data_IF_633816023235
#
_entry.id   IF_633816023235
#
_cell.length_a   1.000
_cell.length_b   1.000
_cell.length_c   1.000
_cell.angle_alpha   90.00
_cell.angle_beta   90.00
_cell.angle_gamma   90.00
#
_symmetry.space_group_name_H-M   'P 1'
#
loop_
_entity.id
_entity.type
_entity.pdbx_description
1 polymer ?
#
# COMPACT_ATOMS: atom_id res chain seq x y z
N UNK A 1 13.74 9.30 -68.79
CA UNK A 1 13.67 10.55 -69.90
C UNK A 1 12.44 11.25 -68.97
N UNK A 2 12.89 12.86 -68.97
CA UNK A 2 12.17 14.05 -68.82
C UNK A 2 11.79 13.66 -66.90
N UNK A 3 12.46 15.01 -66.34
CA UNK A 3 12.41 16.70 -66.23
C UNK A 3 10.98 16.84 -66.20
N UNK A 4 10.89 17.59 -65.16
CA UNK A 4 11.68 19.17 -64.64
C UNK A 4 10.21 19.41 -64.06
N UNK A 5 10.81 20.41 -62.59
CA UNK A 5 10.99 22.28 -62.06
C UNK A 5 10.70 22.42 -61.30
N UNK A 6 11.85 23.32 -59.98
CA UNK A 6 11.64 23.82 -59.07
C UNK A 6 10.73 24.64 -58.78
N UNK A 7 10.14 25.55 -58.85
CA UNK A 7 10.32 27.08 -58.67
C UNK A 7 9.94 27.42 -57.10
N UNK A 8 11.13 27.95 -56.50
CA UNK A 8 11.37 28.74 -55.66
C UNK A 8 10.95 30.32 -55.65
N UNK A 9 10.38 30.96 -54.56
CA UNK A 9 10.56 32.68 -54.41
C UNK A 9 10.51 32.89 -53.29
N UNK A 10 11.50 33.44 -53.19
CA UNK A 10 12.16 34.69 -51.79
C UNK A 10 11.80 35.62 -51.49
N UNK A 11 11.80 35.86 -50.52
CA UNK A 11 12.01 37.54 -49.86
C UNK A 11 10.39 38.49 -49.12
N UNK A 12 10.66 39.41 -48.25
CA UNK A 12 11.22 39.36 -47.48
C UNK A 12 10.80 40.97 -46.74
N UNK A 13 11.24 41.16 -46.22
CA UNK A 13 10.81 41.89 -44.09
C UNK A 13 10.44 43.70 -44.13
N UNK A 14 9.76 44.13 -43.18
CA UNK A 14 9.40 45.18 -42.58
C UNK A 14 8.41 45.25 -42.50
N UNK A 15 7.79 46.12 -40.91
CA UNK A 15 8.60 46.79 -40.02
C UNK A 15 8.41 46.80 -38.70
N UNK A 16 8.44 47.66 -37.83
CA UNK A 16 8.62 47.74 -36.18
C UNK A 16 7.06 48.48 -36.58
N UNK A 17 6.22 48.60 -35.46
CA UNK A 17 6.09 49.92 -34.58
C UNK A 17 5.77 49.13 -33.24
N UNK A 18 6.33 50.00 -32.16
CA UNK A 18 6.58 50.46 -30.64
C UNK A 18 4.92 50.62 -30.33
N UNK A 19 3.85 50.08 -28.90
CA UNK A 19 3.40 50.55 -28.48
C UNK A 19 3.63 49.97 -26.88
N UNK A 20 3.84 51.08 -26.29
CA UNK A 20 4.28 50.85 -24.22
C UNK A 20 2.51 50.89 -24.43
N UNK A 21 1.85 50.24 -23.35
CA UNK A 21 1.19 50.99 -21.93
C UNK A 21 0.66 49.71 -21.55
N UNK A 22 1.23 49.74 -19.80
CA UNK A 22 0.22 50.28 -18.37
C UNK A 22 -0.53 49.25 -18.10
N UNK A 23 0.81 48.72 -16.80
CA UNK A 23 0.49 47.90 -15.57
C UNK A 23 -0.24 48.93 -15.02
N UNK A 24 -1.86 48.60 -14.31
CA UNK A 24 -2.10 49.11 -12.86
C UNK A 24 -1.58 48.04 -11.68
N UNK A 25 -0.68 49.18 -11.14
CA UNK A 25 -0.10 48.68 -9.62
C UNK A 25 -1.51 48.98 -8.93
N UNK A 26 -1.98 47.43 -8.03
CA UNK A 26 -3.08 48.01 -7.12
C UNK A 26 -1.63 47.98 -5.56
N UNK A 27 -1.54 49.57 -5.26
CA UNK A 27 -1.44 49.90 -3.75
C UNK A 27 -2.05 49.11 -2.70
N UNK A 28 -1.73 48.47 -1.60
CA UNK A 28 -2.27 47.85 -0.74
C UNK A 28 -1.92 49.29 0.48
N UNK A 29 -2.86 50.36 1.20
CA UNK A 29 -2.70 51.24 1.76
C UNK A 29 -2.71 50.90 3.20
N UNK A 30 -1.42 50.32 4.24
CA UNK A 30 -1.62 49.64 5.40
C UNK A 30 -1.57 50.76 6.20
N UNK A 31 -3.17 50.59 6.87
CA UNK A 31 -3.59 51.52 8.25
C UNK A 31 -2.94 50.95 9.23
N UNK A 32 -2.00 51.71 10.27
CA UNK A 32 -1.81 51.02 11.43
C UNK A 32 -2.84 51.51 12.02
N UNK A 33 -3.11 50.41 12.97
CA UNK A 33 -3.75 51.03 14.67
C UNK A 33 -2.96 50.77 15.65
N UNK A 34 -3.32 50.80 17.23
CA UNK A 34 -2.40 51.39 17.73
C UNK A 34 -1.95 50.73 18.73
N UNK A 35 -0.75 50.17 19.13
CA UNK A 35 -0.55 48.78 20.46
C UNK A 35 -1.44 49.19 21.46
N UNK A 36 -1.93 47.76 22.18
CA UNK A 36 -2.17 47.65 23.51
C UNK A 36 -2.01 46.36 23.81
N UNK A 37 -1.16 46.18 24.61
CA UNK A 37 -0.55 45.13 25.69
C UNK A 37 -1.88 44.41 26.23
N UNK A 38 -1.65 42.98 26.03
CA UNK A 38 -2.12 41.75 27.32
C UNK A 38 -1.18 40.62 26.68
N UNK A 39 -0.78 39.90 26.97
CA UNK A 39 0.05 38.58 27.09
C UNK A 39 -1.60 37.55 27.01
N UNK A 40 -0.64 36.36 25.89
CA UNK A 40 -2.03 35.38 25.63
C UNK A 40 -2.10 34.79 24.25
N UNK A 41 -1.29 35.45 23.03
CA UNK A 41 -1.57 35.04 21.63
C UNK A 41 -0.71 33.54 21.02
N UNK A 42 0.19 33.42 21.84
CA UNK A 42 1.44 32.84 21.09
C UNK A 42 1.49 31.26 21.08
N UNK A 43 -0.73 31.06 21.37
CA UNK A 43 -0.64 29.46 21.22
C UNK A 43 -1.69 28.95 20.26
N UNK A 44 -2.29 30.14 19.41
CA UNK A 44 -3.34 29.52 18.86
C UNK A 44 -2.82 29.51 16.97
N UNK A 45 -1.59 29.67 16.56
CA UNK A 45 -1.07 30.27 15.42
C UNK A 45 -0.03 28.99 15.22
N UNK A 46 0.28 28.72 16.19
CA UNK A 46 1.48 27.61 15.78
C UNK A 46 0.25 25.83 15.88
N UNK A 47 -0.76 26.03 16.23
CA UNK A 47 -2.55 25.03 15.85
C UNK A 47 -2.78 25.25 14.48
N UNK A 48 -2.42 26.05 13.91
CA UNK A 48 -2.94 26.41 12.55
C UNK A 48 -2.57 25.58 11.32
N UNK A 49 -0.84 26.00 11.66
CA UNK A 49 0.11 25.33 11.06
C UNK A 49 0.57 23.80 10.67
N UNK A 50 -0.53 22.98 11.30
CA UNK A 50 -0.38 21.62 11.99
C UNK A 50 -1.13 21.19 11.64
N UNK A 51 -2.36 21.76 10.47
CA UNK A 51 -3.37 20.93 10.40
C UNK A 51 -3.66 20.99 8.14
N UNK A 52 -2.46 21.50 7.92
CA UNK A 52 -2.78 20.92 6.62
C UNK A 52 -1.57 19.85 5.46
N UNK A 53 -1.42 18.75 7.01
CA UNK A 53 -0.97 17.59 6.35
C UNK A 53 -2.29 17.02 5.73
N UNK A 54 -2.19 17.60 3.97
CA UNK A 54 -3.47 16.48 3.11
C UNK A 54 -3.26 14.97 3.27
N UNK A 55 -4.45 14.45 3.99
CA UNK A 55 -4.30 13.08 4.09
C UNK A 55 -4.79 12.47 2.59
N UNK A 56 -3.09 12.09 2.15
CA UNK A 56 -2.72 11.33 0.73
C UNK A 56 -3.17 10.26 0.48
N UNK A 57 -4.58 9.93 0.44
CA UNK A 57 -5.51 8.66 0.24
C UNK A 57 -4.93 7.71 -0.89
N UNK A 58 -4.00 6.80 -0.45
CA UNK A 58 -3.35 5.52 -1.29
C UNK A 58 -4.50 5.03 -1.52
N UNK A 59 -4.29 4.67 -3.49
CA UNK A 59 -5.44 3.34 -3.33
C UNK A 59 -3.89 2.34 -4.32
N UNK A 60 -4.07 1.24 -3.45
CA UNK A 60 -3.19 0.28 -3.30
C UNK A 60 -3.96 -0.89 -4.04
N UNK A 61 -3.61 -2.04 -4.82
CA UNK A 61 -4.33 -3.37 -5.36
C UNK A 61 -3.00 -4.27 -4.83
N UNK A 62 -3.42 -5.29 -4.29
CA UNK A 62 -2.75 -6.86 -4.03
C UNK A 62 -1.84 -7.06 -5.13
N UNK A 63 -2.96 -7.11 -7.15
CA UNK A 63 -2.01 -7.00 -8.01
C UNK A 63 -1.81 -6.18 -8.64
N UNK A 64 -0.18 -6.44 -8.98
CA UNK A 64 0.53 -5.34 -9.29
C UNK A 64 0.13 -4.78 -11.08
N UNK A 65 -0.31 -3.53 -11.37
CA UNK A 65 -0.23 -3.40 -12.81
C UNK A 65 0.49 -3.76 -13.79
N UNK A 66 1.83 -3.99 -13.55
CA UNK A 66 2.25 -4.76 -14.71
C UNK A 66 1.83 -5.97 -14.99
N UNK A 67 1.69 -6.90 -14.30
CA UNK A 67 1.07 -8.10 -14.09
C UNK A 67 -0.62 -8.42 -15.16
N UNK A 68 -1.79 -7.50 -14.70
CA UNK A 68 -2.91 -7.04 -15.43
C UNK A 68 -2.40 -6.46 -16.64
N UNK A 69 -1.64 -5.57 -17.03
CA UNK A 69 -1.10 -5.04 -18.22
C UNK A 69 -0.79 -6.23 -19.01
N UNK A 70 0.21 -7.07 -18.73
CA UNK A 70 0.88 -8.16 -19.24
C UNK A 70 -0.39 -9.11 -19.89
N UNK A 71 -1.25 -9.36 -18.99
CA UNK A 71 -2.78 -10.53 -19.31
C UNK A 71 -3.15 -9.57 -20.09
N UNK A 72 -3.52 -8.28 -20.22
CA UNK A 72 -4.49 -7.46 -21.11
C UNK A 72 -3.70 -7.90 -22.52
N UNK A 73 -2.72 -7.97 -22.75
CA UNK A 73 -1.70 -7.94 -23.87
C UNK A 73 -1.37 -9.13 -24.57
N UNK A 74 -1.66 -10.25 -23.67
CA UNK A 74 -2.38 -11.98 -24.57
C UNK A 74 -3.04 -12.17 -25.40
N UNK A 75 -2.88 -12.78 -26.56
CA UNK A 75 -4.28 -13.72 -27.71
C UNK A 75 -5.33 -14.53 -27.03
N UNK A 76 -4.71 -14.70 -25.52
CA UNK A 76 -6.23 -15.81 -25.33
C UNK A 76 -7.00 -14.47 -24.61
N UNK A 77 -8.53 -15.27 -24.79
CA UNK A 77 -9.82 -14.32 -24.48
C UNK A 77 -9.99 -14.30 -22.95
N UNK A 78 -9.71 -15.67 -22.55
CA UNK A 78 -10.15 -15.72 -21.03
C UNK A 78 -9.19 -15.06 -20.18
N UNK A 79 -7.87 -14.60 -20.50
CA UNK A 79 -7.51 -13.89 -19.96
C UNK A 79 -7.38 -12.37 -20.06
N UNK A 80 -7.51 -11.48 -21.28
CA UNK A 80 -7.19 -10.57 -21.99
C UNK A 80 -8.92 -9.39 -21.35
N UNK A 81 -9.46 -10.50 -21.65
CA UNK A 81 -11.14 -9.26 -20.91
C UNK A 81 -11.21 -8.86 -19.65
N UNK A 82 -10.99 -10.03 -18.98
CA UNK A 82 -10.73 -10.15 -17.16
C UNK A 82 -9.98 -9.21 -16.53
N UNK A 83 -8.20 -9.09 -17.17
CA UNK A 83 -7.48 -8.06 -17.02
C UNK A 83 -7.44 -6.78 -17.24
N UNK A 84 -8.17 -6.18 -18.30
CA UNK A 84 -8.13 -5.02 -18.93
C UNK A 84 -9.52 -4.68 -18.14
N UNK A 85 -11.09 -4.79 -17.79
CA UNK A 85 -12.20 -4.69 -17.00
C UNK A 85 -11.36 -4.28 -15.82
N UNK A 86 -10.50 -4.76 -15.20
CA UNK A 86 -10.12 -4.97 -13.38
C UNK A 86 -9.08 -3.37 -13.77
N UNK A 87 -7.71 -3.39 -14.54
CA UNK A 87 -7.30 -2.25 -14.96
C UNK A 87 -8.17 -1.11 -15.43
N UNK A 88 -8.94 -1.39 -16.31
CA UNK A 88 -10.58 0.39 -16.34
C UNK A 88 -11.06 0.54 -15.23
N UNK A 89 -11.09 -0.73 -14.54
CA UNK A 89 -11.70 -0.12 -12.78
C UNK A 89 -11.06 0.46 -12.01
N UNK A 90 -9.60 -0.31 -11.69
CA UNK A 90 -8.74 0.08 -10.75
C UNK A 90 -8.26 1.99 -11.46
N UNK A 91 -8.49 2.07 -12.26
CA UNK A 91 -8.15 3.31 -12.98
C UNK A 91 -9.08 4.65 -12.63
N UNK A 92 -10.24 4.00 -12.39
CA UNK A 92 -11.63 4.66 -12.12
C UNK A 92 -11.56 5.06 -10.52
N UNK A 93 -11.39 3.62 -10.14
CA UNK A 93 -11.21 4.21 -8.69
C UNK A 93 -10.25 5.09 -7.99
N UNK A 94 -9.01 4.75 -9.02
CA UNK A 94 -7.89 6.23 -8.45
C UNK A 94 -8.34 7.78 -8.60
N UNK A 95 -8.74 7.39 -9.54
CA UNK A 95 -9.73 8.70 -9.98
C UNK A 95 -10.18 9.45 -8.97
N UNK A 96 -11.28 8.25 -8.50
CA UNK A 96 -12.44 8.64 -7.58
C UNK A 96 -11.82 9.49 -6.03
N UNK A 97 -10.95 8.80 -5.62
CA UNK A 97 -10.33 8.56 -4.13
C UNK A 97 -9.61 9.85 -3.80
N UNK A 98 -8.70 10.30 -5.50
CA UNK A 98 -7.91 11.57 -5.66
C UNK A 98 -9.15 12.73 -5.37
N UNK A 99 -10.05 12.56 -5.96
CA UNK A 99 -11.38 13.74 -5.67
C UNK A 99 -12.25 13.17 -4.70
N UNK A 100 -12.05 12.44 -3.47
CA UNK A 100 -12.69 12.20 -2.67
C UNK A 100 -12.07 12.93 -1.28
N UNK A 101 -10.83 12.32 -1.52
CA UNK A 101 -9.42 12.85 -0.49
C UNK A 101 -9.68 14.12 -0.27
N UNK A 102 -9.71 15.07 -1.14
CA UNK A 102 -10.33 17.18 -0.71
C UNK A 102 -11.70 16.99 0.36
N UNK A 103 -12.50 15.77 0.30
CA UNK A 103 -13.81 16.43 0.98
C UNK A 103 -13.90 15.10 2.12
N UNK A 104 -12.70 14.27 2.39
CA UNK A 104 -13.05 13.69 3.95
C UNK A 104 -12.30 14.37 5.17
N UNK A 105 -11.67 15.74 5.01
CA UNK A 105 -11.27 16.47 5.77
C UNK A 105 -11.83 16.76 7.33
N UNK A 106 -14.11 16.33 7.00
CA UNK A 106 -14.44 16.69 7.76
C UNK A 106 -15.40 15.64 8.52
N UNK A 107 -15.19 14.22 8.29
CA UNK A 107 -16.15 13.23 8.96
C UNK A 107 -15.60 12.89 10.18
N UNK A 108 -16.44 13.34 10.74
CA UNK A 108 -16.18 13.37 12.74
C UNK A 108 -16.25 11.77 12.60
N UNK A 109 -15.07 11.68 13.12
CA UNK A 109 -14.36 10.04 13.10
C UNK A 109 -15.30 10.30 14.86
N UNK A 110 -16.22 9.51 15.00
CA UNK A 110 -17.04 8.88 15.90
C UNK A 110 -16.10 7.98 17.26
N UNK A 111 -14.94 8.54 17.18
CA UNK A 111 -14.24 8.02 18.38
C UNK A 111 -14.84 6.76 19.19
N UNK A 112 -15.55 5.58 18.39
CA UNK A 112 -15.50 4.59 19.33
C UNK A 112 -14.57 4.68 20.72
N UNK A 113 -15.13 4.14 22.15
CA UNK A 113 -14.16 3.69 22.87
C UNK A 113 -13.16 2.81 22.38
N UNK A 114 -12.48 2.76 22.18
CA UNK A 114 -11.01 1.15 22.14
C UNK A 114 -11.39 0.29 22.51
N UNK A 115 -11.96 -0.82 21.98
CA UNK A 115 -12.59 -2.32 22.12
C UNK A 115 -11.89 -3.07 21.66
N UNK A 116 -11.20 -4.05 22.72
CA UNK A 116 -10.32 -5.70 22.91
C UNK A 116 -11.01 -7.08 21.69
N UNK A 117 -12.39 -5.91 21.16
CA UNK A 117 -12.80 -7.08 20.61
C UNK A 117 -13.40 -6.39 19.24
N UNK A 118 -13.02 -6.98 18.17
CA UNK A 118 -13.03 -6.74 16.67
C UNK A 118 -14.71 -6.21 16.36
N UNK A 119 -15.45 -5.37 15.24
CA UNK A 119 -16.56 -5.36 15.04
C UNK A 119 -16.41 -5.23 13.53
N UNK A 120 -16.95 -6.50 13.27
CA UNK A 120 -16.22 -7.14 11.82
C UNK A 120 -17.98 -6.91 11.00
N UNK A 121 -18.02 -6.60 9.91
CA UNK A 121 -19.27 -6.77 8.86
C UNK A 121 -18.64 -7.10 7.54
N UNK A 122 -19.07 -8.82 7.13
CA UNK A 122 -19.09 -8.70 5.61
C UNK A 122 -20.49 -8.36 5.19
N UNK A 123 -20.12 -7.89 3.67
CA UNK A 123 -21.39 -7.47 2.61
C UNK A 123 -21.13 -8.16 1.19
N UNK A 124 -21.80 -8.36 0.79
CA UNK A 124 -22.01 -9.18 -0.62
C UNK A 124 -22.73 -8.45 -1.87
N UNK A 125 -21.56 -8.00 -2.65
CA UNK A 125 -22.10 -6.97 -3.59
C UNK A 125 -22.64 -7.63 -4.86
N UNK A 126 -22.68 -9.13 -4.77
CA UNK A 126 -23.16 -10.03 -6.13
C UNK A 126 -23.47 -9.92 -7.18
N UNK A 127 -21.61 -9.79 -7.60
CA UNK A 127 -20.94 -9.61 -8.61
C UNK A 127 -21.04 -7.75 -9.29
N UNK A 128 -21.64 -7.26 -8.40
CA UNK A 128 -21.89 -6.09 -8.78
C UNK A 128 -20.57 -5.27 -8.31
N UNK A 129 -20.63 -3.91 -8.87
CA UNK A 129 -19.71 -2.75 -8.36
C UNK A 129 -19.97 -1.59 -7.61
N UNK A 130 -21.09 -1.80 -6.94
CA UNK A 130 -22.00 -1.24 -5.65
C UNK A 130 -21.23 -1.48 -4.54
N UNK A 131 -20.60 -0.61 -3.63
CA UNK A 131 -20.39 -0.73 -1.99
C UNK A 131 -21.28 -0.05 -1.21
N UNK A 132 -21.14 -0.76 -0.39
CA UNK A 132 -20.78 -1.94 0.43
C UNK A 132 -21.28 -3.78 -0.20
N UNK A 133 -22.85 -3.04 -1.15
CA UNK A 133 -23.66 -4.19 -1.08
C UNK A 133 -24.51 -4.57 0.25
N UNK A 134 -24.85 -5.93 0.39
CA UNK A 134 -25.66 -6.23 1.41
C UNK A 134 -24.92 -7.20 2.39
N UNK A 135 -25.32 -6.63 3.67
CA UNK A 135 -24.96 -7.27 5.23
C UNK A 135 -24.94 -8.91 4.82
N UNK A 136 -24.06 -9.95 5.21
CA UNK A 136 -24.61 -10.89 4.87
C UNK A 136 -23.72 -11.70 5.86
N UNK A 137 -23.24 -10.85 7.01
CA UNK A 137 -22.74 -11.47 8.06
C UNK A 137 -21.71 -10.30 9.03
N UNK A 138 -22.93 -10.81 10.28
CA UNK A 138 -22.18 -9.38 10.97
C UNK A 138 -21.35 -10.12 12.60
N UNK A 139 -20.56 -9.35 13.37
CA UNK A 139 -19.78 -9.84 14.21
C UNK A 139 -20.45 -10.97 15.09
N UNK A 140 -19.95 -11.89 15.82
CA UNK A 140 -20.25 -12.51 16.51
C UNK A 140 -21.18 -13.70 16.12
N UNK A 141 -21.59 -13.58 14.62
CA UNK A 141 -22.75 -14.17 13.97
C UNK A 141 -22.15 -15.80 13.20
N UNK A 142 -23.08 -16.57 13.31
CA UNK A 142 -22.19 -17.92 13.00
C UNK A 142 -22.14 -17.99 11.34
N UNK A 143 -20.83 -19.02 11.03
CA UNK A 143 -20.67 -18.85 9.87
C UNK A 143 -21.31 -19.61 9.18
N UNK A 144 -21.76 -18.88 8.04
CA UNK A 144 -22.47 -19.38 6.52
C UNK A 144 -22.14 -20.55 6.16
N UNK A 145 -22.79 -20.59 4.84
CA UNK A 145 -22.73 -21.70 3.82
C UNK A 145 -21.13 -21.22 2.61
N UNK A 146 -21.83 -19.77 2.71
CA UNK A 146 -20.87 -19.14 2.05
C UNK A 146 -18.67 -19.07 2.23
N UNK A 147 -18.26 -20.13 1.67
CA UNK A 147 -17.25 -19.98 2.49
C UNK A 147 -16.03 -18.61 2.17
N UNK A 148 -16.56 -17.69 1.32
CA UNK A 148 -15.53 -16.95 0.62
C UNK A 148 -16.31 -15.73 2.00
N UNK A 149 -17.34 -15.48 2.17
CA UNK A 149 -17.88 -14.50 3.63
C UNK A 149 -16.90 -15.02 5.04
N UNK A 150 -17.06 -16.50 4.79
CA UNK A 150 -16.56 -17.17 6.51
C UNK A 150 -14.73 -16.68 6.38
N UNK A 151 -14.19 -16.63 4.79
CA UNK A 151 -12.57 -16.14 4.97
C UNK A 151 -12.28 -15.27 5.11
N UNK A 152 -12.92 -14.12 4.54
CA UNK A 152 -12.90 -13.28 4.71
C UNK A 152 -12.75 -12.16 6.08
N UNK A 153 -14.34 -12.90 7.19
CA UNK A 153 -14.49 -12.66 8.56
C UNK A 153 -13.16 -12.95 9.18
N UNK A 154 -13.16 -14.40 8.54
CA UNK A 154 -11.65 -15.01 9.76
C UNK A 154 -10.66 -13.81 9.62
N UNK A 155 -9.74 -13.26 8.56
CA UNK A 155 -9.00 -12.82 7.81
C UNK A 155 -8.95 -11.25 8.54
N UNK A 156 -10.04 -10.87 8.43
CA UNK A 156 -10.32 -9.59 9.46
C UNK A 156 -10.14 -9.75 10.69
N UNK A 157 -10.48 -10.86 11.99
CA UNK A 157 -9.99 -10.62 12.66
C UNK A 157 -8.56 -11.67 13.01
N UNK A 158 -8.42 -12.18 12.30
CA UNK A 158 -6.73 -12.21 12.29
C UNK A 158 -5.77 -11.54 12.72
N UNK A 159 -6.21 -10.36 11.42
CA UNK A 159 -5.92 -9.09 11.21
C UNK A 159 -5.76 -8.65 12.62
N UNK A 160 -6.92 -8.32 13.21
CA UNK A 160 -7.15 -7.40 14.32
C UNK A 160 -6.34 -8.48 15.81
N UNK A 161 -6.22 -9.63 16.01
CA UNK A 161 -5.55 -10.20 16.72
C UNK A 161 -4.47 -10.19 16.74
N UNK A 162 -3.83 -10.20 16.00
CA UNK A 162 -2.37 -9.40 15.74
C UNK A 162 -1.93 -8.47 16.27
N UNK A 163 -2.41 -7.65 15.80
CA UNK A 163 -2.33 -5.72 16.09
C UNK A 163 -2.61 -5.55 17.37
N UNK A 164 -3.48 -6.52 17.59
CA UNK A 164 -3.82 -6.30 19.61
C UNK A 164 -3.11 -7.06 20.37
N UNK A 165 -3.42 -7.88 20.15
CA UNK A 165 -2.46 -8.84 20.74
C UNK A 165 -1.21 -9.02 21.04
N UNK A 166 -0.22 -8.46 19.80
CA UNK A 166 1.29 -8.42 19.83
C UNK A 166 1.94 -6.80 19.91
N UNK A 167 1.19 -5.81 19.30
CA UNK A 167 1.29 -4.42 19.71
C UNK A 167 0.22 -3.81 20.24
N UNK A 168 -0.56 -4.30 20.89
CA UNK A 168 -1.45 -3.32 21.71
C UNK A 168 -2.08 -2.34 21.05
N UNK A 169 -2.76 -2.77 19.43
CA UNK A 169 -3.05 -1.75 18.34
C UNK A 169 -4.77 -1.66 18.51
N UNK A 170 -5.60 -1.16 18.70
CA UNK A 170 -7.13 -1.17 18.82
C UNK A 170 -7.74 -0.84 17.09
N UNK A 171 -7.69 -2.04 16.42
CA UNK A 171 -7.89 -2.08 14.68
C UNK A 171 -6.72 -1.24 14.44
N UNK A 172 -7.92 -0.50 12.82
CA UNK A 172 -6.57 -0.30 12.30
C UNK A 172 -6.29 1.78 12.27
N UNK A 173 -7.30 1.96 12.97
CA UNK A 173 -6.74 3.53 13.09
C UNK A 173 -6.16 3.79 14.85
N UNK A 174 -6.13 2.34 15.63
CA UNK A 174 -5.89 2.49 16.86
C UNK A 174 -6.96 3.45 17.66
N UNK A 175 -7.95 3.13 17.33
CA UNK A 175 -9.30 3.96 17.90
C UNK A 175 -10.19 2.67 17.89
N UNK A 176 -10.70 1.85 17.39
CA UNK A 176 -11.36 0.57 16.95
C UNK A 176 -12.33 0.82 15.98
N UNK A 177 -11.51 1.35 15.30
CA UNK A 177 -12.30 1.46 13.43
C UNK A 177 -13.23 -0.05 13.17
N UNK A 178 -14.33 -0.08 12.51
CA UNK A 178 -15.40 -1.22 12.30
C UNK A 178 -14.75 -1.58 10.91
N UNK A 179 -14.33 -3.25 11.03
CA UNK A 179 -13.78 -4.01 10.03
C UNK A 179 -14.97 -4.12 9.02
N UNK A 180 -15.33 -3.60 8.31
CA UNK A 180 -16.24 -4.04 7.31
C UNK A 180 -15.09 -4.44 6.10
N UNK A 181 -15.93 -5.54 5.28
CA UNK A 181 -15.26 -6.37 3.82
C UNK A 181 -16.58 -6.54 2.95
N UNK A 182 -16.39 -6.02 1.85
CA UNK A 182 -17.01 -6.42 0.63
C UNK A 182 -16.69 -7.62 0.11
N UNK A 183 -17.62 -8.88 -0.20
CA UNK A 183 -17.21 -10.34 -1.26
C UNK A 183 -17.76 -9.98 -2.23
N UNK A 184 -17.41 -10.90 -3.29
CA UNK A 184 -17.99 -10.97 -4.85
C UNK A 184 -18.49 -9.96 -5.38
N UNK A 185 -17.01 -8.85 -5.21
CA UNK A 185 -17.10 -7.42 -6.18
C UNK A 185 -16.84 -7.55 -7.45
N UNK A 186 -17.35 -7.33 -8.33
CA UNK A 186 -17.37 -7.15 -9.83
C UNK A 186 -17.52 -8.57 -10.23
N UNK A 187 -17.98 -8.30 -11.94
CA UNK A 187 -17.74 -10.16 -12.01
C UNK A 187 -16.16 -10.41 -12.74
N UNK A 188 -15.96 -11.70 -12.00
CA UNK A 188 -14.37 -12.14 -12.05
C UNK A 188 -13.15 -10.99 -11.93
N UNK A 189 -13.15 -10.08 -11.33
CA UNK A 189 -12.71 -9.22 -10.74
C UNK A 189 -11.12 -9.90 -10.30
N UNK A 190 -10.19 -9.31 -10.39
CA UNK A 190 -9.07 -10.33 -10.37
C UNK A 190 -8.10 -9.18 -9.52
N UNK A 191 -8.60 -8.65 -8.74
CA UNK A 191 -7.88 -7.87 -7.60
C UNK A 191 -8.92 -7.60 -5.99
N UNK A 192 -7.86 -7.39 -4.95
CA UNK A 192 -8.07 -7.10 -4.10
C UNK A 192 -8.04 -5.65 -3.10
N UNK A 193 -8.95 -4.60 -2.75
CA UNK A 193 -8.00 -3.39 -2.68
C UNK A 193 -8.85 -2.75 -0.77
N UNK A 194 -8.28 -2.34 -0.65
CA UNK A 194 -8.57 -1.34 0.79
C UNK A 194 -9.37 -0.10 0.24
N UNK A 195 -10.37 0.73 0.15
CA UNK A 195 -10.83 1.77 -0.33
C UNK A 195 -10.86 2.58 0.55
N UNK A 196 -10.08 2.50 1.97
CA UNK A 196 -10.38 4.00 2.82
C UNK A 196 -10.85 3.92 3.98
N UNK A 197 -11.76 2.94 3.88
CA UNK A 197 -13.37 3.02 4.95
C UNK A 197 -13.05 0.81 4.98
N UNK A 198 -13.12 0.29 4.01
CA UNK A 198 -13.40 -1.35 4.10
C UNK A 198 -12.61 -2.13 2.97
N UNK A 199 -12.57 -3.45 3.43
CA UNK A 199 -11.74 -3.94 2.36
C UNK A 199 -12.76 -4.63 1.43
N UNK A 200 -12.07 -4.80 0.03
CA UNK A 200 -13.07 -5.23 -0.96
C UNK A 200 -12.27 -6.38 -1.99
N UNK A 201 -12.80 -7.34 -1.88
CA UNK A 201 -12.83 -8.64 -2.85
C UNK A 201 -13.58 -8.70 -3.62
N UNK A 202 -12.78 -9.57 -5.07
CA UNK A 202 -12.94 -9.81 -6.09
C UNK A 202 -12.96 -11.32 -5.70
N UNK A 203 -13.51 -12.28 -6.68
CA UNK A 203 -13.60 -13.68 -6.69
C UNK A 203 -12.55 -14.20 -7.62
N UNK A 204 -12.02 -13.73 -8.44
CA UNK A 204 -10.65 -14.28 -9.54
C UNK A 204 -11.54 -14.29 -10.67
N UNK A 205 -10.68 -14.88 -11.61
CA UNK A 205 -11.46 -15.09 -12.82
C UNK A 205 -11.40 -16.75 -12.43
N UNK A 206 -10.80 -17.74 -11.78
CA UNK A 206 -10.99 -18.61 -11.99
C UNK A 206 -9.82 -19.65 -12.21
N UNK A 207 -9.15 -18.96 -13.75
CA UNK A 207 -8.45 -19.46 -14.25
C UNK A 207 -6.65 -18.86 -14.15
N UNK A 208 -6.17 -17.53 -13.97
CA UNK A 208 -4.78 -17.13 -13.69
C UNK A 208 -5.15 -16.87 -12.01
N UNK A 209 -6.65 -16.31 -11.40
CA UNK A 209 -6.82 -15.70 -9.85
C UNK A 209 -7.96 -16.30 -9.77
N UNK A 210 -7.67 -17.06 -8.89
CA UNK A 210 -8.61 -17.73 -7.57
C UNK A 210 -9.26 -16.90 -6.61
N UNK A 211 -10.08 -17.05 -5.56
CA UNK A 211 -10.51 -15.85 -4.40
C UNK A 211 -9.57 -15.29 -4.08
N UNK A 212 -9.89 -14.24 -3.95
CA UNK A 212 -8.28 -13.40 -2.82
C UNK A 212 -8.98 -13.39 -1.58
N UNK A 213 -9.84 -13.80 -0.91
CA UNK A 213 -9.90 -13.97 0.33
C UNK A 213 -9.23 -15.61 0.64
N UNK A 214 -8.81 -16.32 0.02
CA UNK A 214 -8.44 -17.51 -0.14
C UNK A 214 -6.84 -17.27 0.74
N UNK A 215 -5.73 -16.44 0.57
CA UNK A 215 -4.78 -16.13 1.36
C UNK A 215 -5.08 -15.12 1.99
N UNK A 216 -4.61 -15.61 4.23
CA UNK A 216 -4.64 -14.32 4.97
C UNK A 216 -4.06 -13.39 4.83
N UNK A 217 -2.75 -13.28 3.83
CA UNK A 217 -1.71 -13.01 4.28
C UNK A 217 -2.39 -11.54 3.10
N UNK A 218 -3.18 -11.57 2.04
CA UNK A 218 -3.40 -10.97 1.01
C UNK A 218 -4.69 -9.90 2.09
N UNK A 219 -5.42 -10.28 3.08
CA UNK A 219 -6.48 -9.77 3.86
C UNK A 219 -5.57 -8.86 4.63
N UNK A 220 -4.44 -9.17 5.33
CA UNK A 220 -3.72 -8.46 6.30
C UNK A 220 -2.70 -7.49 5.67
N UNK A 221 -2.48 -7.55 4.32
CA UNK A 221 -1.15 -7.06 3.57
C UNK A 221 -2.31 -5.43 3.57
N UNK A 222 -3.63 -5.70 2.73
CA UNK A 222 -4.49 -4.48 2.18
C UNK A 222 -5.19 -3.87 3.78
N UNK A 223 -5.63 -4.22 5.23
CA UNK A 223 -5.71 -3.63 6.03
C UNK A 223 -4.20 -3.09 6.31
N UNK A 224 -3.49 -3.47 6.55
CA UNK A 224 -2.35 -2.52 6.43
C UNK A 224 -1.61 -1.63 5.86
N UNK A 225 -2.08 -1.36 4.75
CA UNK A 225 -2.78 -0.03 4.14
C UNK A 225 -2.87 0.63 5.24
N UNK A 226 -4.35 0.61 5.24
CA UNK A 226 -4.64 1.57 6.74
C UNK A 226 -4.46 1.29 7.88
N UNK A 227 -3.30 0.79 8.43
CA UNK A 227 -2.61 1.24 9.27
C UNK A 227 -1.40 2.10 9.08
N UNK A 228 -0.51 2.00 7.96
CA UNK A 228 0.39 3.22 7.08
C UNK A 228 -0.59 4.18 6.92
N UNK A 229 -1.74 4.42 6.74
CA UNK A 229 -2.59 5.59 6.28
C UNK A 229 -2.72 6.24 7.62
N UNK A 230 -2.70 5.54 8.65
CA UNK A 230 -3.46 6.13 10.08
C UNK A 230 -1.93 6.16 11.18
N UNK A 231 -0.55 5.92 10.59
CA UNK A 231 0.43 5.98 11.39
C UNK A 231 1.43 7.27 10.47
N UNK A 232 2.77 6.88 9.69
CA UNK A 232 2.89 7.18 9.09
C UNK A 232 2.87 7.88 7.66
N UNK A 233 1.83 7.52 7.34
CA UNK A 233 1.01 7.89 5.95
C UNK A 233 2.68 7.85 4.65
N UNK A 234 2.33 6.98 4.35
CA UNK A 234 4.18 7.29 3.27
C UNK A 234 3.15 7.48 1.85
N UNK A 235 3.95 8.41 1.22
CA UNK A 235 3.07 8.84 -0.22
C UNK A 235 3.50 7.40 -0.92
N UNK A 236 2.38 7.50 -1.74
CA UNK A 236 2.56 6.12 -2.53
C UNK A 236 3.54 6.48 -3.90
N UNK A 237 4.50 6.37 -4.10
CA UNK A 237 5.43 6.81 -5.19
C UNK A 237 6.97 6.49 -4.99
N UNK A 238 8.07 5.91 -5.71
CA UNK A 238 8.77 5.55 -5.36
C UNK A 238 8.97 4.58 -4.42
N UNK A 239 10.41 4.96 -3.53
CA UNK A 239 10.80 4.34 -2.19
C UNK A 239 10.13 4.45 -1.20
N UNK A 240 9.17 5.60 -0.92
CA UNK A 240 8.35 6.10 0.08
C UNK A 240 7.24 4.81 -0.41
N UNK A 241 6.73 4.56 -1.32
CA UNK A 241 5.70 3.82 -1.87
C UNK A 241 5.76 2.51 -1.69
N UNK A 242 6.84 2.32 -2.23
CA UNK A 242 8.11 0.93 -1.63
C UNK A 242 7.93 -0.20 -0.81
N UNK A 243 8.27 1.53 0.30
CA UNK A 243 7.95 0.56 1.60
C UNK A 243 6.74 0.68 2.10
N UNK A 244 5.75 1.31 1.85
CA UNK A 244 4.38 1.02 2.31
C UNK A 244 4.05 -0.21 1.62
N UNK A 245 4.14 -0.75 0.19
CA UNK A 245 4.16 -1.91 -0.23
C UNK A 245 4.61 -3.25 1.06
N UNK A 246 5.95 -2.96 1.31
CA UNK A 246 6.86 -3.64 1.89
C UNK A 246 6.22 -3.82 3.22
N UNK A 247 5.93 -2.79 4.16
CA UNK A 247 5.32 -3.01 5.19
C UNK A 247 3.59 -3.50 5.62
N UNK A 248 2.99 -3.73 4.32
CA UNK A 248 1.65 -4.40 4.22
C UNK A 248 1.99 -5.56 3.71
N UNK A 249 2.86 -6.34 2.84
CA UNK A 249 3.39 -7.34 2.77
C UNK A 249 4.01 -8.19 3.99
N UNK A 250 5.14 -7.36 5.00
CA UNK A 250 5.72 -7.77 6.33
C UNK A 250 4.67 -8.67 7.21
N UNK A 251 3.37 -7.39 7.44
CA UNK A 251 2.24 -7.34 8.30
C UNK A 251 1.20 -8.48 8.10
N UNK A 252 1.24 -8.85 6.76
CA UNK A 252 0.53 -9.98 5.73
C UNK A 252 1.23 -11.16 6.30
N UNK A 253 2.21 -10.87 6.17
CA UNK A 253 3.21 -12.43 6.17
C UNK A 253 3.18 -12.60 7.88
N UNK A 254 3.00 -11.96 8.84
CA UNK A 254 2.83 -11.64 10.47
C UNK A 254 1.48 -12.23 10.56
N UNK A 255 0.76 -11.84 9.79
CA UNK A 255 -1.01 -12.20 10.09
C UNK A 255 -0.76 -13.58 10.03
N UNK A 256 -0.31 -14.12 8.97
CA UNK A 256 -0.14 -15.58 8.48
C UNK A 256 0.35 -16.23 9.41
N UNK A 257 1.53 -16.06 10.04
CA UNK A 257 2.51 -16.77 10.42
C UNK A 257 2.02 -16.93 11.94
N UNK A 258 1.26 -15.67 12.36
CA UNK A 258 0.65 -16.00 13.73
C UNK A 258 -0.55 -16.38 13.63
N UNK A 259 -1.19 -16.32 12.51
CA UNK A 259 -2.86 -17.45 12.66
C UNK A 259 -2.57 -18.80 12.55
N UNK A 260 -1.28 -19.09 11.90
CA UNK A 260 -0.84 -20.76 11.97
C UNK A 260 0.55 -21.16 12.70
N UNK A 261 0.74 -20.13 13.65
CA UNK A 261 1.46 -20.71 14.93
C UNK A 261 3.11 -20.90 14.44
N UNK A 262 3.27 -20.19 13.20
CA UNK A 262 4.82 -20.62 12.72
C UNK A 262 5.39 -20.00 12.90
N UNK A 263 6.47 -20.31 13.43
CA UNK A 263 8.14 -19.65 13.64
C UNK A 263 8.60 -18.88 12.50
N UNK A 264 9.44 -18.27 12.14
CA UNK A 264 10.38 -17.35 11.32
C UNK A 264 11.23 -18.26 10.23
N UNK A 265 11.06 -19.75 11.02
CA UNK A 265 12.19 -20.82 9.85
C UNK A 265 10.76 -21.86 9.75
N UNK A 266 9.70 -21.74 10.02
CA UNK A 266 8.49 -22.72 9.13
C UNK A 266 7.97 -21.92 8.22
N UNK A 267 8.12 -20.45 8.54
CA UNK A 267 6.86 -19.87 7.62
C UNK A 267 7.23 -19.64 6.15
N UNK A 268 6.77 -19.79 5.15
CA UNK A 268 6.95 -20.13 3.34
C UNK A 268 7.41 -19.02 2.92
N UNK A 269 7.50 -17.57 3.65
CA UNK A 269 7.80 -16.66 2.93
C UNK A 269 7.07 -16.19 1.65
N UNK A 270 5.87 -16.49 1.51
CA UNK A 270 5.44 -16.39 0.13
C UNK A 270 3.87 -15.37 0.70
N UNK A 271 3.82 -14.26 -0.36
CA UNK A 271 2.46 -13.44 -0.07
C UNK A 271 1.57 -13.90 -1.39
N UNK A 272 0.24 -14.65 -0.96
CA UNK A 272 -0.58 -15.00 -1.77
C UNK A 272 -0.55 -16.28 -2.42
N UNK A 273 0.01 -17.02 -1.61
CA UNK A 273 0.14 -18.70 -1.73
C UNK A 273 -1.32 -18.97 -1.50
N UNK A 274 -1.37 -19.72 -2.81
CA UNK A 274 -2.61 -20.58 -3.19
C UNK A 274 -3.74 -19.28 -3.85
N UNK A 275 -3.03 -18.41 -4.42
CA UNK A 275 -4.10 -17.31 -5.18
C UNK A 275 -3.83 -17.54 -6.87
N UNK A 276 -3.04 -18.14 -7.21
CA UNK A 276 -2.96 -18.36 -8.64
C UNK A 276 -3.72 -19.75 -8.74
N UNK A 277 -4.45 -19.54 -10.10
CA UNK A 277 -5.25 -20.63 -10.37
C UNK A 277 -4.44 -21.53 -11.41
N UNK A 278 -5.33 -22.35 -12.10
CA UNK A 278 -5.01 -23.86 -13.06
C UNK A 278 -4.12 -22.99 -14.20
N UNK A 279 -4.91 -22.06 -14.63
CA UNK A 279 -4.01 -21.46 -15.64
C UNK A 279 -2.55 -20.80 -15.60
N UNK A 280 -2.03 -20.67 -14.40
CA UNK A 280 -0.76 -20.58 -13.93
C UNK A 280 -0.31 -21.87 -13.79
N UNK A 281 1.57 -22.32 -14.89
CA UNK A 281 2.03 -23.32 -14.30
C UNK A 281 3.13 -23.54 -13.71
N UNK A 282 3.54 -22.65 -13.57
CA UNK A 282 5.42 -22.07 -12.83
C UNK A 282 4.84 -20.71 -12.16
N UNK A 283 4.17 -20.82 -10.92
CA UNK A 283 3.83 -19.66 -9.96
C UNK A 283 3.44 -20.46 -8.77
N UNK A 284 4.04 -19.73 -7.64
CA UNK A 284 3.93 -20.72 -6.26
C UNK A 284 2.73 -19.06 -5.36
N UNK A 285 3.10 -17.74 -5.56
CA UNK A 285 2.46 -16.78 -5.19
C UNK A 285 2.96 -15.79 -5.99
N UNK A 286 2.24 -14.35 -5.17
CA UNK A 286 2.38 -13.17 -6.05
C UNK A 286 3.97 -12.51 -6.08
N UNK A 287 4.19 -13.11 -4.79
CA UNK A 287 5.28 -12.39 -3.92
C UNK A 287 6.57 -13.49 -3.13
N UNK A 288 7.80 -13.26 -3.11
CA UNK A 288 8.41 -14.07 -2.43
C UNK A 288 9.76 -13.32 -2.02
N UNK A 289 9.06 -12.94 0.28
CA UNK A 289 10.01 -12.45 0.68
C UNK A 289 11.70 -12.98 1.12
N UNK A 290 11.83 -14.47 0.98
CA UNK A 290 13.43 -15.30 0.78
C UNK A 290 13.38 -14.87 0.08
N UNK A 291 13.16 -14.73 -1.51
CA UNK A 291 14.11 -15.05 -2.83
C UNK A 291 12.99 -14.15 -3.69
N UNK A 292 13.12 -12.72 -3.39
CA UNK A 292 12.79 -11.92 -4.47
C UNK A 292 13.04 -11.85 -5.83
N UNK A 293 12.01 -11.96 -6.60
CA UNK A 293 12.33 -12.24 -8.67
C UNK A 293 11.85 -13.93 -8.55
N UNK A 294 11.58 -14.67 -7.97
CA UNK A 294 11.28 -15.72 -7.73
C UNK A 294 9.60 -16.65 -7.44
N UNK A 295 8.81 -16.33 -6.96
CA UNK A 295 7.45 -15.84 -6.97
C UNK A 295 7.31 -16.73 -8.32
N UNK A 296 7.32 -16.38 -9.34
CA UNK A 296 6.40 -16.96 -10.40
C UNK A 296 7.97 -16.68 -11.69
N UNK A 297 7.61 -17.52 -12.53
CA UNK A 297 8.29 -17.63 -14.05
C UNK A 297 7.65 -18.49 -14.96
N UNK A 298 6.51 -17.50 -15.23
CA UNK A 298 5.48 -18.25 -16.30
C UNK A 298 4.90 -17.66 -17.19
N UNK A 299 4.97 -18.48 -18.54
CA UNK A 299 4.40 -18.17 -19.74
C UNK A 299 3.28 -16.82 -20.00
N UNK A 300 2.35 -17.08 -18.92
CA UNK A 300 1.23 -16.27 -18.69
C UNK A 300 1.48 -15.13 -18.04
N UNK A 301 2.22 -15.47 -16.53
CA UNK A 301 2.26 -14.12 -15.68
C UNK A 301 3.43 -13.37 -16.24
N UNK A 302 4.59 -13.94 -16.93
CA UNK A 302 5.73 -13.42 -17.12
C UNK A 302 7.07 -13.37 -15.69
N UNK A 303 7.80 -13.41 -16.08
CA UNK A 303 8.83 -13.23 -14.70
C UNK A 303 8.82 -12.29 -13.66
N UNK A 304 8.37 -12.65 -12.20
CA UNK A 304 8.75 -11.81 -11.26
C UNK A 304 10.01 -11.08 -11.47
N UNK A 305 9.45 -9.48 -11.12
CA UNK A 305 10.51 -8.63 -11.68
C UNK A 305 11.22 -8.39 -9.91
N UNK A 306 10.86 -8.80 -8.93
CA UNK A 306 11.39 -7.75 -8.10
C UNK A 306 12.72 -8.07 -7.13
N UNK A 307 13.45 -6.75 -7.61
CA UNK A 307 14.65 -7.08 -6.88
C UNK A 307 15.05 -7.72 -5.27
N UNK A 308 16.06 -8.12 -5.46
CA UNK A 308 16.52 -8.60 -3.94
C UNK A 308 17.27 -7.80 -3.13
N UNK A 309 18.22 -6.89 -3.77
CA UNK A 309 18.89 -5.84 -3.38
C UNK A 309 18.90 -4.88 -4.07
N UNK A 310 19.63 -3.50 -3.59
CA UNK A 310 19.61 -2.22 -4.13
C UNK A 310 19.91 -1.89 -5.69
N UNK A 311 21.21 -2.89 -5.92
CA UNK A 311 22.27 -3.50 -7.16
C UNK A 311 21.46 -3.36 -8.01
N UNK A 312 20.23 -4.43 -7.84
CA UNK A 312 18.80 -4.51 -9.04
C UNK A 312 17.76 -3.48 -8.52
N UNK A 313 18.14 -2.59 -8.07
CA UNK A 313 17.16 -1.28 -8.17
C UNK A 313 16.73 -0.98 -9.49
N UNK A 314 14.85 -0.77 -9.35
CA UNK A 314 14.29 -0.74 -10.56
C UNK A 314 13.87 0.56 -11.50
N UNK A 315 14.66 1.28 -11.68
CA UNK A 315 14.19 2.84 -12.11
C UNK A 315 12.88 2.82 -13.18
N UNK A 316 12.13 2.95 -12.51
CA UNK A 316 10.49 3.44 -13.83
C UNK A 316 9.45 4.44 -13.45
N UNK A 317 8.69 4.59 -14.43
CA UNK A 317 7.83 5.83 -14.43
C UNK A 317 6.76 4.88 -14.00
N UNK A 318 6.08 3.46 -14.73
CA UNK A 318 5.65 3.12 -14.45
C UNK A 318 5.20 2.40 -12.56
N UNK A 319 3.90 1.75 -12.42
CA UNK A 319 3.22 1.46 -11.17
C UNK A 319 4.15 2.37 -10.04
N UNK A 320 3.51 3.55 -10.09
CA UNK A 320 4.01 4.52 -9.34
C UNK A 320 5.18 4.60 -8.98
N UNK A 321 6.48 4.66 -9.93
CA UNK A 321 7.79 4.57 -9.47
C UNK A 321 8.46 2.90 -9.26
N UNK A 322 7.13 2.16 -9.56
CA UNK A 322 7.17 0.28 -9.42
C UNK A 322 7.63 0.40 -7.90
N UNK A 323 7.01 0.67 -7.10
CA UNK A 323 6.46 0.69 -5.73
C UNK A 323 6.11 -1.40 -5.73
N UNK A 324 5.41 -1.85 -6.28
CA UNK A 324 5.53 -3.09 -6.45
C UNK A 324 6.51 -3.92 -6.86
N UNK A 325 7.32 -3.55 -7.31
CA UNK A 325 8.55 -4.09 -7.87
C UNK A 325 9.82 -3.92 -6.49
N UNK A 326 10.28 -2.86 -6.40
CA UNK A 326 11.39 -2.33 -5.75
C UNK A 326 10.78 -2.76 -4.04
N UNK A 327 9.47 -3.25 -3.49
CA UNK A 327 9.38 -3.25 -2.60
C UNK A 327 9.88 -4.91 -2.13
N UNK A 328 10.56 -5.62 -2.86
CA UNK A 328 11.08 -6.81 -2.93
C UNK A 328 12.35 -6.59 -1.90
N UNK A 329 12.97 -4.95 -1.87
CA UNK A 329 14.10 -5.00 -1.01
C UNK A 329 14.18 -4.92 -0.07
N UNK A 330 13.00 -3.89 0.63
CA UNK A 330 12.92 -4.05 2.39
C UNK A 330 12.40 -5.43 2.50
N UNK A 331 11.41 -5.90 1.97
CA UNK A 331 10.96 -7.74 2.20
C UNK A 331 11.67 -8.40 2.42
N UNK A 332 13.13 -8.22 1.75
CA UNK A 332 14.06 -9.20 1.77
C UNK A 332 15.10 -8.98 3.44
N UNK A 333 14.97 -7.88 3.40
CA UNK A 333 15.87 -7.16 4.70
C UNK A 333 15.02 -7.96 5.44
N UNK A 334 13.64 -8.00 6.33
CA UNK A 334 13.03 -7.99 6.76
C UNK A 334 12.70 -9.78 7.19
N UNK A 335 12.61 -10.27 5.91
CA UNK A 335 13.09 -11.71 6.08
C UNK A 335 14.40 -11.77 6.78
N UNK A 336 15.94 -11.59 6.19
CA UNK A 336 17.20 -11.49 6.41
C UNK A 336 16.85 -11.53 8.14
N UNK A 337 15.85 -10.11 8.54
CA UNK A 337 16.09 -9.88 9.90
C UNK A 337 15.39 -11.46 10.89
N UNK A 338 14.50 -11.27 10.79
CA UNK A 338 13.95 -12.49 11.09
C UNK A 338 14.17 -13.78 11.75
N UNK A 339 14.26 -14.11 10.39
CA UNK A 339 15.50 -15.42 10.49
C UNK A 339 16.84 -15.70 11.28
N UNK A 340 17.48 -14.49 10.99
CA UNK A 340 18.72 -14.79 11.81
C UNK A 340 18.31 -14.35 13.54
N UNK A 341 17.37 -13.57 13.82
CA UNK A 341 16.96 -13.78 15.03
C UNK A 341 16.21 -15.37 15.65
N UNK A 342 15.62 -15.75 14.78
CA UNK A 342 14.75 -17.05 15.21
C UNK A 342 13.46 -16.57 15.87
N UNK A 343 12.63 -17.44 16.38
CA UNK A 343 11.72 -17.57 17.10
C UNK A 343 10.43 -17.07 16.19
N UNK A 344 9.27 -16.48 17.10
CA UNK A 344 8.26 -15.66 15.93
C UNK A 344 8.60 -14.58 15.61
N UNK A 345 8.32 -14.34 14.36
CA UNK A 345 8.88 -13.04 13.42
C UNK A 345 7.83 -11.88 13.66
N UNK A 346 6.92 -12.40 14.61
CA UNK A 346 5.99 -10.99 14.99
C UNK A 346 6.50 -10.50 16.35
N UNK A 347 7.83 -11.67 17.27
CA UNK A 347 7.93 -10.66 18.28
C UNK A 347 8.97 -9.82 18.42
N UNK A 348 10.30 -10.03 17.70
CA UNK A 348 11.70 -9.17 17.99
C UNK A 348 11.27 -8.54 16.70
N UNK A 349 11.46 -8.96 15.63
CA UNK A 349 11.28 -8.38 13.87
C UNK A 349 9.86 -7.57 14.09
N UNK A 350 8.81 -7.89 14.35
CA UNK A 350 8.33 -7.53 13.74
C UNK A 350 7.70 -6.19 14.73
N UNK A 351 8.24 -6.31 16.06
CA UNK A 351 8.10 -5.01 17.09
C UNK A 351 9.17 -4.18 16.90
N UNK A 352 10.22 -4.46 16.00
CA UNK A 352 10.73 -3.07 15.65
C UNK A 352 10.42 -3.09 13.80
N UNK A 353 10.29 -3.21 13.48
CA UNK A 353 9.08 -2.72 12.32
C UNK A 353 7.89 -2.00 12.65
N UNK A 354 7.23 -2.38 13.51
CA UNK A 354 5.91 -2.20 14.19
C UNK A 354 6.49 -0.65 15.25
N UNK A 355 7.29 -0.68 15.82
CA UNK A 355 7.98 0.68 16.65
C UNK A 355 8.30 1.74 15.84
N UNK A 356 8.78 1.25 14.11
CA UNK A 356 9.48 2.27 13.50
C UNK A 356 8.27 3.01 12.73
N UNK A 357 7.43 2.13 12.08
CA UNK A 357 6.03 2.33 11.58
C UNK A 357 5.13 3.38 12.14
N UNK A 358 5.26 3.30 13.76
CA UNK A 358 4.08 4.06 14.39
C UNK A 358 4.62 4.88 15.49
N UNK A 359 6.23 5.42 15.44
CA UNK A 359 7.22 6.01 16.63
C UNK A 359 7.21 7.67 15.77
N UNK A 360 6.72 7.79 15.21
CA UNK A 360 6.27 9.13 14.90
C UNK A 360 7.74 9.95 14.05
N UNK A 361 8.86 9.14 13.71
CA UNK A 361 9.65 9.94 13.48
C UNK A 361 10.09 9.48 11.78
N UNK A 362 8.99 8.39 11.16
CA UNK A 362 9.01 8.02 9.90
C UNK A 362 8.49 9.06 9.35
N UNK A 363 9.12 9.85 8.05
CA UNK A 363 8.07 10.97 7.57
C UNK A 363 7.59 10.03 6.42
N UNK A 364 6.54 10.71 5.59
CA UNK A 364 5.75 10.54 4.66
C UNK A 364 6.21 10.10 3.55
N UNK A 365 7.68 11.04 2.68
CA UNK A 365 8.34 10.98 1.74
C UNK A 365 10.24 9.92 2.15
N UNK A 366 9.89 8.94 2.89
CA UNK A 366 11.04 8.45 2.90
C UNK A 366 11.57 7.65 2.42
N UNK A 367 12.95 7.58 2.30
CA UNK A 367 13.58 6.87 2.17
C UNK A 367 13.84 5.50 2.42
N UNK A 368 14.49 4.51 1.32
CA UNK A 368 15.09 3.08 1.94
C UNK A 368 15.95 3.30 3.29
N UNK A 369 16.86 4.04 3.35
CA UNK A 369 17.80 4.40 4.18
C UNK A 369 17.35 5.19 5.55
N UNK A 370 16.47 6.16 5.50
CA UNK A 370 15.81 6.49 6.52
C UNK A 370 14.98 5.48 7.35
N UNK A 371 14.51 4.63 6.49
CA UNK A 371 13.78 3.48 7.05
C UNK A 371 14.52 2.28 7.69
N UNK A 372 15.71 2.27 7.46
CA UNK A 372 16.77 1.52 7.13
C UNK A 372 16.69 2.14 9.22
N UNK A 373 17.46 3.00 9.51
CA UNK A 373 18.02 3.50 10.27
C UNK A 373 17.26 4.44 10.78
N UNK A 374 15.81 4.04 11.39
CA UNK A 374 15.10 4.07 12.11
C UNK A 374 14.56 2.93 12.57
N UNK A 375 14.45 1.80 11.31
CA UNK A 375 14.65 0.33 12.37
C UNK A 375 15.61 0.12 13.07
N UNK A 376 17.41 0.44 13.15
CA UNK A 376 17.97 0.19 14.33
C UNK A 376 17.98 1.44 15.46
N UNK A 377 17.41 2.62 15.07
CA UNK A 377 16.97 3.28 16.08
C UNK A 377 15.98 2.31 17.27
N UNK A 378 15.17 2.03 16.74
CA UNK A 378 13.77 1.24 16.95
C UNK A 378 14.53 0.01 18.04
N UNK A 379 15.19 -0.57 17.09
CA UNK A 379 16.33 -2.02 17.81
C UNK A 379 16.86 -1.50 19.20
N UNK A 380 17.44 -0.74 19.13
CA UNK A 380 18.23 -0.14 20.14
C UNK A 380 17.47 0.62 21.66
N UNK A 381 16.07 1.29 21.00
CA UNK A 381 15.35 1.54 22.44
C UNK A 381 14.72 0.80 22.96
N UNK A 382 14.26 -0.60 22.26
CA UNK A 382 13.41 -1.75 22.23
C UNK A 382 14.48 -2.71 23.28
N UNK A 383 15.94 -2.70 22.63
CA UNK A 383 16.63 -4.18 23.14
C UNK A 383 17.90 -3.64 23.60
N UNK A 384 18.39 -2.61 23.88
CA UNK A 384 19.77 -1.82 23.75
C UNK A 384 20.72 -2.55 22.70
N UNK A 385 22.01 -2.00 23.03
CA UNK A 385 23.28 -2.46 22.28
C UNK A 385 23.37 -4.20 22.38
N UNK A 386 23.08 -5.18 21.21
CA UNK A 386 22.94 -6.49 21.46
C UNK A 386 22.57 -7.12 19.98
N UNK A 387 22.37 -8.23 20.18
CA UNK A 387 21.87 -9.04 18.72
C UNK A 387 21.12 -8.57 17.56
N UNK A 388 19.70 -7.89 18.67
CA UNK A 388 18.87 -7.00 17.68
C UNK A 388 19.35 -5.97 17.00
N UNK A 389 20.39 -5.34 17.41
CA UNK A 389 21.02 -4.14 16.72
C UNK A 389 22.04 -4.77 15.57
N UNK A 390 22.60 -5.68 15.71
CA UNK A 390 23.88 -6.34 15.15
C UNK A 390 22.79 -7.61 13.44
N UNK A 391 21.91 -7.56 13.83
CA UNK A 391 20.62 -8.39 13.26
C UNK A 391 20.02 -7.19 11.97
N UNK A 392 19.42 -6.02 12.35
CA UNK A 392 19.49 -5.40 12.04
C UNK A 392 20.34 -4.65 10.93
N UNK A 393 21.41 -4.36 11.55
CA UNK A 393 23.06 -3.99 10.72
C UNK A 393 22.67 -4.96 9.70
N UNK A 394 22.75 -5.75 9.59
CA UNK A 394 23.51 -6.93 8.62
C UNK A 394 22.27 -7.01 7.39
N UNK A 395 21.11 -7.14 8.14
CA UNK A 395 20.20 -7.46 6.82
C UNK A 395 20.22 -6.16 6.05
N UNK A 396 20.16 -4.86 6.56
CA UNK A 396 20.14 -3.90 5.78
C UNK A 396 21.21 -3.97 4.76
N UNK A 397 22.18 -3.91 5.28
CA UNK A 397 24.06 -4.01 4.56
C UNK A 397 23.59 -5.39 3.66
N UNK A 398 23.07 -6.64 3.93
CA UNK A 398 23.26 -7.73 2.83
C UNK A 398 22.75 -7.19 1.72
N UNK A 399 21.39 -6.21 1.99
CA UNK A 399 20.12 -5.13 0.72
C UNK A 399 20.48 -4.38 -0.18
N UNK A 400 21.90 -3.62 0.24
CA UNK A 400 22.76 -2.94 -0.23
C UNK A 400 21.88 -1.60 0.27
N UNK A 401 21.33 -1.34 1.33
CA UNK A 401 20.95 -0.23 2.08
C UNK A 401 22.08 0.29 3.27
N UNK A 402 22.59 1.29 3.49
CA UNK A 402 22.88 1.89 4.77
C UNK A 402 21.97 2.21 5.81
N UNK A 403 22.26 1.35 6.92
CA UNK A 403 21.64 2.07 8.17
C UNK A 403 22.20 3.10 9.18
N UNK A 404 23.33 3.36 8.82
CA UNK A 404 24.13 3.75 9.95
C UNK A 404 25.00 5.25 8.95
#
# INVERSE_FOLDING_TARGET
MMHSTLTEVREGPQRRSSMRDTEPRHSFVLIAAPANDKAGGRCQIARMAESEKSEKTVFCTIIPPHVLDRLAQTDDPRFYEHARRTLEHDGSLRTRRRLTARRMVYADSSAGTPSDTPRRTIYDARCHETLPGTQVRAEGSEPGKDATVNRAYAGLGATFDLYLKVYGRHSIDDAGLPLNATVHYGRKYNNAFWDGEQMVFGDGDGDVFLDFTIPVDVIGHELTHGVVQHTANLEYYGQSGALNESLADVFGSLIKQYSLGQSAGQADWLIGSGLLGPGVDKGTALRSMKAPGTAYDDDVLGKDPQPATMDDYVRTSRDNGGVHINSGIPNHAFYLLATALGGNAWERAGKIWYATLTGGELEDDAQFADFARLTLASARSLYGEGDEVQAVLKAWSQVGVPAA
#
